data_IF_148035974265
#
_entry.id   IF_148035974265
#
_cell.length_a   1.000
_cell.length_b   1.000
_cell.length_c   1.000
_cell.angle_alpha   90.00
_cell.angle_beta   90.00
_cell.angle_gamma   90.00
#
_symmetry.space_group_name_H-M   'P 1'
#
loop_
_entity.id
_entity.type
_entity.pdbx_description
1 polymer ?
#
# COMPACT_ATOMS: atom_id res chain seq x y z
N UNK A 1 -13.36 11.99 -0.43
CA UNK A 1 -13.15 10.84 -0.79
C UNK A 1 -11.83 10.43 -1.36
N UNK A 2 -11.72 11.05 -2.84
CA UNK A 2 -10.13 10.80 -3.06
C UNK A 2 -9.15 11.18 -2.38
N UNK A 3 -9.18 12.54 -1.56
CA UNK A 3 -7.95 12.77 -0.80
C UNK A 3 -7.66 11.68 0.16
N UNK A 4 -8.91 10.99 0.59
CA UNK A 4 -9.00 10.40 1.91
C UNK A 4 -8.40 9.29 1.61
N UNK A 5 -8.38 8.51 0.52
CA UNK A 5 -8.18 7.22 -0.12
C UNK A 5 -6.90 7.56 -0.90
N UNK A 6 -5.84 8.65 -0.89
CA UNK A 6 -4.42 9.18 -0.76
C UNK A 6 -3.86 9.09 0.20
N UNK A 7 -4.81 9.34 1.12
CA UNK A 7 -4.20 9.43 2.70
C UNK A 7 -4.03 7.64 3.03
N UNK A 8 -4.55 7.16 3.06
CA UNK A 8 -4.84 5.64 3.08
C UNK A 8 -3.76 4.95 2.67
N UNK A 9 -3.23 5.44 1.38
CA UNK A 9 -2.48 4.76 0.37
C UNK A 9 -0.97 4.92 0.91
N UNK A 10 -0.77 6.36 1.08
CA UNK A 10 0.64 7.15 2.00
C UNK A 10 0.45 6.26 3.16
N UNK A 11 -0.63 6.20 4.14
CA UNK A 11 -0.18 5.57 5.32
C UNK A 11 0.31 3.95 5.22
N UNK A 12 -0.48 3.36 4.22
CA UNK A 12 -0.16 1.99 3.83
C UNK A 12 1.75 1.67 3.62
N UNK A 13 1.59 2.58 2.69
CA UNK A 13 3.28 2.50 2.11
C UNK A 13 4.35 2.93 2.83
N UNK A 14 3.78 3.79 4.18
CA UNK A 14 4.80 4.11 4.95
C UNK A 14 4.62 2.83 6.18
N UNK A 15 3.78 2.27 6.33
CA UNK A 15 3.40 0.91 7.08
C UNK A 15 4.41 0.08 6.55
N UNK A 16 4.14 -0.69 5.70
CA UNK A 16 5.07 -1.27 4.47
C UNK A 16 6.80 -0.97 4.81
N UNK A 17 6.85 0.13 4.60
CA UNK A 17 8.47 0.25 4.32
C UNK A 17 9.33 0.20 6.33
N UNK A 18 8.06 0.56 6.86
CA UNK A 18 8.43 0.32 8.31
C UNK A 18 8.32 -0.99 8.62
N UNK A 19 8.08 -1.72 8.49
CA UNK A 19 7.29 -3.49 8.99
C UNK A 19 8.47 -4.00 7.86
N UNK A 20 9.05 -3.79 6.51
CA UNK A 20 10.20 -4.49 6.08
C UNK A 20 11.48 -4.30 7.08
N UNK A 21 11.62 -2.55 7.35
CA UNK A 21 12.82 -2.87 8.14
C UNK A 21 12.92 -3.35 9.22
N UNK A 22 11.72 -3.52 10.40
CA UNK A 22 11.43 -4.24 11.52
C UNK A 22 11.38 -5.86 11.25
N UNK A 23 11.28 -6.42 10.40
CA UNK A 23 11.29 -7.82 10.07
C UNK A 23 12.43 -8.11 9.28
N UNK A 24 13.48 -7.10 8.99
CA UNK A 24 15.09 -7.37 8.47
C UNK A 24 15.99 -7.34 10.26
N UNK A 25 15.31 -6.67 10.84
CA UNK A 25 16.32 -6.35 12.34
C UNK A 25 15.87 -8.04 13.07
N UNK A 26 14.17 -7.96 13.03
CA UNK A 26 13.86 -9.24 13.44
C UNK A 26 15.03 -10.71 13.02
N UNK A 27 15.21 -10.61 11.77
CA UNK A 27 15.67 -11.66 11.12
C UNK A 27 16.98 -11.67 11.57
N UNK A 28 18.14 -10.79 11.41
CA UNK A 28 19.05 -10.66 11.88
C UNK A 28 19.24 -10.82 13.49
N UNK A 29 18.17 -10.68 14.32
CA UNK A 29 18.42 -11.08 15.81
C UNK A 29 17.74 -11.94 15.99
N UNK A 30 17.31 -13.38 15.48
CA UNK A 30 16.65 -14.72 14.82
C UNK A 30 15.63 -15.04 15.74
N UNK A 31 14.76 -13.93 16.08
CA UNK A 31 13.56 -14.06 15.85
C UNK A 31 12.85 -13.94 14.48
N UNK A 32 12.58 -15.46 13.66
CA UNK A 32 11.98 -15.45 12.56
C UNK A 32 10.64 -15.05 12.37
N UNK A 33 9.72 -15.51 13.62
CA UNK A 33 8.53 -15.79 13.93
C UNK A 33 7.66 -14.58 13.81
N UNK A 34 8.58 -12.70 14.63
CA UNK A 34 8.19 -12.02 14.27
C UNK A 34 8.64 -11.13 13.23
N UNK A 35 9.49 -11.94 12.32
CA UNK A 35 10.49 -11.55 11.00
C UNK A 35 9.21 -12.00 10.30
N UNK A 36 8.83 -12.91 10.48
CA UNK A 36 7.95 -13.84 8.97
C UNK A 36 6.27 -13.08 9.22
N UNK A 37 5.70 -12.62 10.67
CA UNK A 37 4.54 -11.61 10.95
C UNK A 37 5.20 -10.57 9.99
N UNK A 38 6.04 -9.14 10.79
CA UNK A 38 6.14 -8.57 10.14
C UNK A 38 6.59 -8.40 7.95
N UNK A 39 6.75 -9.42 8.04
CA UNK A 39 6.84 -9.88 6.39
C UNK A 39 5.44 -9.56 5.99
N UNK A 40 4.81 -10.38 6.14
CA UNK A 40 2.88 -10.63 5.75
C UNK A 40 2.66 -9.45 5.51
N UNK A 41 2.78 -8.62 6.86
CA UNK A 41 2.41 -7.35 7.37
C UNK A 41 2.83 -6.30 5.62
N UNK A 42 3.88 -6.10 5.73
CA UNK A 42 4.80 -4.82 4.62
C UNK A 42 3.81 -5.55 3.06
N UNK A 43 4.04 -7.22 2.76
CA UNK A 43 3.55 -7.45 1.12
C UNK A 43 1.71 -7.51 1.33
N UNK A 44 1.32 -7.01 2.38
CA UNK A 44 -0.38 -7.42 2.05
C UNK A 44 -0.40 -5.33 2.29
N UNK A 45 0.51 -5.00 2.80
CA UNK A 45 -0.03 -3.56 2.46
C UNK A 45 0.21 -2.78 1.06
N UNK A 46 1.48 -3.44 0.85
CA UNK A 46 1.61 -3.01 -0.49
C UNK A 46 0.94 -3.10 -1.05
N UNK A 47 0.37 -4.62 -1.36
CA UNK A 47 -0.45 -5.27 -2.47
C UNK A 47 -2.05 -4.39 -2.30
N UNK A 48 -2.11 -3.76 -1.11
CA UNK A 48 -3.67 -3.33 -1.12
C UNK A 48 -2.96 -1.77 -1.50
N UNK A 49 -2.35 -1.19 -1.23
CA UNK A 49 -1.86 0.37 -1.85
C UNK A 49 -2.21 0.48 -3.11
N UNK A 50 -1.24 -0.67 -3.64
CA UNK A 50 -1.52 -0.70 -5.47
C UNK A 50 -2.76 -0.84 -5.99
N UNK A 51 -3.48 -1.79 -5.50
CA UNK A 51 -5.52 -2.00 -5.52
C UNK A 51 -5.66 -0.61 -5.79
N UNK A 52 -5.72 -0.07 -4.63
CA UNK A 52 -6.64 1.21 -4.43
C UNK A 52 -5.63 2.29 -5.31
N UNK A 53 -4.41 2.94 -5.66
CA UNK A 53 -3.91 2.97 -6.84
C UNK A 53 -4.43 3.16 -8.00
N UNK A 54 -4.39 1.66 -8.06
CA UNK A 54 -5.05 1.13 -9.59
C UNK A 54 -6.65 1.26 -9.74
N UNK A 55 -7.56 1.71 -8.83
CA UNK A 55 -8.63 2.02 -8.40
C UNK A 55 -9.03 3.56 -9.08
N UNK A 56 -7.90 3.88 -8.09
CA UNK A 56 -8.31 5.76 -8.05
C UNK A 56 -7.72 6.08 -9.90
N UNK A 57 -7.13 5.36 -10.38
CA UNK A 57 -7.10 5.86 -11.79
C UNK A 57 -7.31 5.90 -13.02
N UNK A 58 -8.15 3.74 -12.62
CA UNK A 58 -9.16 3.65 -13.47
C UNK A 58 -10.32 5.13 -13.38
N UNK A 59 -10.90 5.20 -12.29
CA UNK A 59 -11.89 5.95 -11.68
C UNK A 59 -11.13 7.42 -12.44
N UNK A 60 -10.26 7.89 -12.25
CA UNK A 60 -9.71 9.61 -13.35
C UNK A 60 -10.32 9.38 -14.68
N UNK A 61 -9.73 8.15 -15.39
CA UNK A 61 -9.63 7.82 -16.41
C UNK A 61 -11.36 7.93 -17.37
N UNK A 62 -12.16 7.53 -16.56
CA UNK A 62 -13.59 7.09 -16.74
C UNK A 62 -14.23 8.45 -16.98
N UNK A 63 -13.78 9.21 -16.01
CA UNK A 63 -14.04 10.37 -15.86
C UNK A 63 -14.17 11.57 -16.72
N UNK A 64 -12.41 11.35 -17.56
CA UNK A 64 -11.97 12.05 -18.23
C UNK A 64 -12.52 12.10 -19.43
N UNK A 65 -12.32 10.58 -19.98
CA UNK A 65 -13.25 10.00 -21.10
C UNK A 65 -14.88 10.38 -21.53
N UNK A 66 -15.59 10.48 -20.24
CA UNK A 66 -16.98 11.09 -19.82
C UNK A 66 -17.02 12.59 -20.13
N UNK A 67 -16.00 13.47 -19.92
CA UNK A 67 -16.20 15.28 -19.98
C UNK A 67 -15.93 15.28 -21.39
N UNK A 68 -15.16 14.43 -22.52
CA UNK A 68 -14.94 14.26 -23.61
C UNK A 68 -16.05 14.13 -24.59
N UNK A 69 -17.01 13.69 -24.03
CA UNK A 69 -18.41 13.00 -24.99
C UNK A 69 -19.49 14.21 -24.56
N UNK A 70 -19.23 15.13 -23.98
CA UNK A 70 -20.19 16.17 -23.74
C UNK A 70 -19.85 17.20 -24.83
#
# INVERSE_FOLDING_TARGET
>A
MQKVIEEYINHLKQSAVENRKESDKAYENGDLGLSGYLRGHWIANEGIAIALETILSQHREKSVGSDLLK
#
